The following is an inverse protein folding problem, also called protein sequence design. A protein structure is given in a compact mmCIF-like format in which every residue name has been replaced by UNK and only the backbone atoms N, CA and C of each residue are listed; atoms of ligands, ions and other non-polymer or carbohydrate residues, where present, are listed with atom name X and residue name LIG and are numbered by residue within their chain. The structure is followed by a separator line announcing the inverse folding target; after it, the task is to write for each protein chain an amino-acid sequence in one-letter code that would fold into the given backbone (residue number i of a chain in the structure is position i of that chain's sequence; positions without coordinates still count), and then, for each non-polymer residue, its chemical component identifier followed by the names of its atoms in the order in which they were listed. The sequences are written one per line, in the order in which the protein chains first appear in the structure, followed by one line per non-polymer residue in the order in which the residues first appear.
data_IF_950609589347
#
_entry.id   IF_950609589347
#
_cell.length_a   1.000
_cell.length_b   1.000
_cell.length_c   1.000
_cell.angle_alpha   90.00
_cell.angle_beta   90.00
_cell.angle_gamma   90.00
#
_symmetry.space_group_name_H-M   'P 1'
#
loop_
_entity.id
_entity.type
_entity.pdbx_description
1 polymer ?
#
# COMPACT_ATOMS: atom_id res chain seq x y z
N UNK A 1 48.14 -27.18 -8.17
CA UNK A 1 47.15 -25.91 -7.68
C UNK A 1 47.55 -24.69 -8.00
N UNK A 2 46.95 -23.63 -8.69
CA UNK A 2 47.36 -22.37 -8.97
C UNK A 2 47.37 -21.95 -7.43
N UNK A 3 48.55 -20.95 -7.19
CA UNK A 3 48.70 -20.02 -5.77
C UNK A 3 47.48 -18.95 -5.92
N UNK A 4 46.79 -18.99 -4.55
CA UNK A 4 45.59 -18.20 -4.34
C UNK A 4 45.73 -16.38 -5.04
N UNK A 5 46.97 -16.42 -4.98
CA UNK A 5 46.92 -15.04 -5.92
C UNK A 5 46.68 -14.99 -7.51
N UNK A 6 47.57 -16.21 -8.10
CA UNK A 6 47.28 -16.24 -9.65
C UNK A 6 46.19 -16.59 -9.49
N UNK A 7 45.21 -17.51 -9.22
CA UNK A 7 43.90 -17.47 -9.35
C UNK A 7 42.92 -15.84 -9.05
N UNK A 8 43.28 -15.26 -8.58
CA UNK A 8 42.55 -14.22 -8.45
C UNK A 8 42.57 -12.91 -9.78
N UNK A 9 44.25 -13.05 -9.79
CA UNK A 9 44.77 -12.62 -10.94
C UNK A 9 43.86 -12.76 -12.27
N UNK A 10 43.64 -13.98 -12.50
CA UNK A 10 43.10 -14.48 -13.56
C UNK A 10 41.60 -13.94 -13.62
N UNK A 11 41.05 -14.36 -12.73
CA UNK A 11 39.57 -14.00 -12.10
C UNK A 11 39.41 -12.56 -12.42
N UNK A 12 40.17 -11.89 -12.02
CA UNK A 12 40.34 -9.90 -12.64
C UNK A 12 40.16 -9.98 -13.77
N UNK A 13 41.03 -10.26 -14.67
CA UNK A 13 41.45 -10.25 -16.25
C UNK A 13 39.92 -10.88 -16.95
N UNK A 14 39.30 -12.04 -16.06
CA UNK A 14 38.18 -12.59 -16.62
C UNK A 14 37.03 -11.43 -16.52
N UNK A 15 36.85 -10.98 -15.18
CA UNK A 15 35.68 -10.30 -14.63
C UNK A 15 36.04 -8.78 -15.57
N UNK A 16 37.07 -8.22 -16.40
CA UNK A 16 37.22 -7.12 -17.41
C UNK A 16 37.02 -7.08 -18.54
N UNK A 17 37.05 -8.67 -18.75
CA UNK A 17 36.01 -9.32 -20.19
C UNK A 17 34.71 -9.31 -19.91
N UNK A 18 33.96 -9.88 -18.72
CA UNK A 18 32.99 -9.85 -18.79
C UNK A 18 32.27 -8.28 -18.86
N UNK A 19 33.01 -7.62 -17.64
CA UNK A 19 32.58 -6.03 -18.08
C UNK A 19 32.00 -5.61 -19.12
N UNK A 20 33.46 -5.64 -20.43
CA UNK A 20 33.44 -5.11 -22.15
C UNK A 20 32.78 -5.80 -22.58
N UNK A 21 31.78 -7.20 -22.87
CA UNK A 21 31.61 -7.75 -23.22
C UNK A 21 29.77 -7.08 -22.52
N UNK A 22 29.51 -7.18 -21.28
CA UNK A 22 28.19 -6.60 -20.83
C UNK A 22 28.19 -4.95 -21.60
N UNK A 23 28.83 -4.35 -21.91
CA UNK A 23 28.81 -2.91 -22.39
C UNK A 23 28.43 -2.73 -23.71
N UNK A 24 29.58 -3.97 -24.22
CA UNK A 24 28.76 -4.10 -25.72
C UNK A 24 27.92 -4.44 -26.12
N UNK A 25 27.26 -5.49 -25.19
CA UNK A 25 25.82 -6.06 -25.18
C UNK A 25 24.81 -4.64 -24.89
N UNK A 26 25.03 -4.03 -24.02
CA UNK A 26 24.33 -3.19 -23.89
C UNK A 26 23.88 -1.96 -24.93
N UNK A 27 25.14 -1.58 -25.73
CA UNK A 27 25.08 -0.68 -26.81
C UNK A 27 24.32 -1.30 -27.84
N UNK A 28 24.53 -2.77 -28.22
CA UNK A 28 23.73 -3.50 -28.93
C UNK A 28 21.99 -3.56 -28.89
N UNK A 29 21.95 -3.50 -27.48
CA UNK A 29 20.53 -3.59 -27.21
C UNK A 29 19.85 -1.48 -27.37
N UNK A 30 20.35 -0.73 -27.59
CA UNK A 30 20.00 0.51 -27.46
C UNK A 30 19.43 0.70 -28.92
N UNK A 31 20.53 0.01 -29.98
CA UNK A 31 20.27 -0.37 -31.36
C UNK A 31 18.73 -0.72 -31.65
N UNK A 32 18.62 -1.99 -30.70
CA UNK A 32 17.63 -2.93 -30.86
C UNK A 32 16.40 -1.95 -30.29
N UNK A 33 16.33 -0.82 -29.30
CA UNK A 33 15.39 -0.08 -28.80
C UNK A 33 15.40 0.60 -29.60
N UNK A 34 16.36 1.30 -30.33
CA UNK A 34 15.95 2.74 -32.17
C UNK A 34 15.19 1.84 -32.64
N UNK A 35 15.30 0.64 -33.53
CA UNK A 35 14.62 -0.15 -33.73
C UNK A 35 13.00 -0.30 -33.91
N UNK A 36 13.04 -0.57 -32.59
CA UNK A 36 11.68 -1.27 -31.68
C UNK A 36 10.59 0.34 -31.74
N UNK A 37 11.57 1.52 -31.57
CA UNK A 37 10.66 2.57 -31.69
C UNK A 37 10.02 3.28 -33.01
N UNK A 38 10.83 2.71 -33.98
CA UNK A 38 10.90 3.10 -35.29
C UNK A 38 9.74 2.33 -35.75
N UNK A 39 9.29 1.28 -35.44
CA UNK A 39 9.00 -0.15 -35.86
C UNK A 39 7.26 -0.42 -35.08
N UNK A 40 7.23 1.05 -33.83
CA UNK A 40 6.33 0.47 -32.93
C UNK A 40 6.26 -1.31 -32.53
N UNK A 41 7.47 -1.62 -32.36
CA UNK A 41 7.69 -3.53 -31.92
C UNK A 41 7.63 -3.36 -30.29
N UNK A 42 6.61 -4.12 -29.90
CA UNK A 42 6.86 -4.59 -28.16
C UNK A 42 8.22 -4.66 -27.88
N UNK A 43 8.92 -3.67 -26.74
CA UNK A 43 9.88 -4.31 -26.18
C UNK A 43 10.20 -5.97 -25.64
N UNK A 44 9.22 -6.97 -25.15
CA UNK A 44 9.20 -7.52 -24.36
C UNK A 44 8.81 -8.82 -25.58
N UNK A 45 9.39 -9.63 -25.83
CA UNK A 45 9.20 -11.44 -26.74
C UNK A 45 9.54 -12.11 -26.10
N UNK A 46 8.82 -12.60 -24.96
CA UNK A 46 8.96 -13.80 -24.36
C UNK A 46 9.44 -15.25 -25.07
N UNK A 47 8.56 -15.13 -26.73
CA UNK A 47 9.14 -16.38 -27.13
C UNK A 47 10.91 -16.10 -27.58
N UNK A 48 11.43 -15.40 -28.27
CA UNK A 48 12.92 -14.86 -28.44
C UNK A 48 13.51 -14.86 -27.41
N UNK A 49 13.45 -14.65 -25.98
CA UNK A 49 14.33 -14.90 -24.86
C UNK A 49 13.99 -15.93 -24.46
N UNK A 50 13.07 -16.95 -24.12
CA UNK A 50 13.33 -18.39 -24.00
C UNK A 50 13.84 -19.37 -24.90
N UNK A 51 13.94 -18.74 -26.38
CA UNK A 51 14.95 -19.76 -27.41
C UNK A 51 15.85 -19.22 -27.03
N UNK A 52 16.50 -18.43 -26.15
CA UNK A 52 17.89 -17.41 -26.04
C UNK A 52 18.25 -18.34 -24.90
N UNK A 53 17.88 -18.51 -24.16
CA UNK A 53 17.80 -19.08 -22.81
C UNK A 53 17.79 -20.19 -22.85
N UNK A 54 17.33 -21.06 -23.76
CA UNK A 54 17.00 -22.38 -24.29
C UNK A 54 18.87 -22.82 -24.52
N UNK A 55 18.90 -22.06 -25.64
CA UNK A 55 20.14 -21.96 -27.16
C UNK A 55 21.46 -21.75 -25.25
N UNK A 56 21.56 -20.68 -24.73
CA UNK A 56 22.83 -20.36 -23.71
C UNK A 56 23.50 -21.43 -22.51
N UNK A 57 21.81 -21.80 -22.17
CA UNK A 57 21.66 -23.04 -20.87
C UNK A 57 21.95 -24.22 -21.64
N UNK A 58 21.83 -24.58 -23.33
CA UNK A 58 22.58 -26.04 -23.57
C UNK A 58 24.17 -25.55 -23.27
N UNK A 59 25.06 -24.80 -23.77
CA UNK A 59 26.21 -24.40 -23.86
C UNK A 59 27.00 -24.85 -22.17
N UNK A 60 26.26 -24.63 -21.09
CA UNK A 60 26.97 -25.04 -19.71
C UNK A 60 27.40 -26.73 -19.58
N UNK A 61 28.28 -26.43 -19.13
CA UNK A 61 29.02 -27.94 -19.17
C UNK A 61 28.88 -28.90 -17.92
N UNK A 62 28.31 -28.39 -17.37
CA UNK A 62 27.39 -29.47 -15.85
C UNK A 62 26.34 -28.61 -15.06
N UNK A 63 25.56 -29.27 -14.37
CA UNK A 63 23.99 -28.83 -13.51
C UNK A 63 24.69 -27.08 -13.16
N UNK A 64 25.23 -26.73 -12.62
CA UNK A 64 25.64 -25.88 -11.80
C UNK A 64 25.84 -24.96 -12.79
N UNK A 65 26.85 -25.00 -13.66
CA UNK A 65 27.06 -24.11 -14.93
C UNK A 65 25.87 -23.87 -15.34
N UNK A 66 25.36 -24.42 -15.82
CA UNK A 66 23.83 -24.32 -16.50
C UNK A 66 22.64 -23.46 -15.85
N UNK A 67 22.80 -23.95 -14.86
CA UNK A 67 21.45 -22.84 -13.91
C UNK A 67 21.97 -21.45 -13.50
N UNK A 68 23.85 -21.64 -13.56
CA UNK A 68 24.40 -20.32 -13.64
C UNK A 68 24.31 -19.44 -14.52
N UNK A 69 24.26 -19.94 -15.59
CA UNK A 69 24.30 -19.35 -16.95
C UNK A 69 22.87 -19.30 -17.20
N UNK A 70 21.88 -19.51 -17.01
CA UNK A 70 19.99 -19.46 -16.72
C UNK A 70 19.74 -18.07 -16.19
N UNK A 71 20.55 -17.56 -14.81
CA UNK A 71 20.74 -16.79 -14.19
C UNK A 71 20.81 -15.73 -14.81
N UNK A 72 22.35 -15.98 -15.24
CA UNK A 72 23.02 -14.86 -15.38
C UNK A 72 22.38 -14.10 -16.08
N UNK A 73 22.17 -14.87 -17.18
CA UNK A 73 21.23 -14.16 -18.64
C UNK A 73 19.76 -13.51 -18.75
N UNK A 74 19.39 -14.03 -17.60
CA UNK A 74 17.51 -13.98 -17.26
C UNK A 74 17.83 -12.55 -16.74
N UNK A 75 19.05 -12.07 -15.88
CA UNK A 75 19.39 -10.78 -15.24
C UNK A 75 19.63 -9.95 -16.44
N UNK A 76 20.66 -10.29 -16.89
CA UNK A 76 21.23 -9.63 -18.48
C UNK A 76 19.86 -9.17 -18.94
N UNK A 77 19.43 -9.90 -19.50
CA UNK A 77 18.04 -10.08 -20.60
C UNK A 77 16.98 -8.84 -19.70
N UNK A 78 16.37 -8.73 -18.50
CA UNK A 78 16.03 -8.08 -17.98
C UNK A 78 16.15 -6.78 -17.89
N UNK A 79 17.84 -6.41 -17.52
CA UNK A 79 18.28 -5.23 -17.66
C UNK A 79 18.13 -4.18 -18.62
N UNK A 80 18.28 -5.59 -20.51
CA UNK A 80 18.47 -4.44 -21.52
C UNK A 80 16.41 -4.21 -21.79
N UNK A 81 15.73 -5.10 -21.17
CA UNK A 81 14.18 -3.86 -21.48
C UNK A 81 14.10 -3.54 -21.02
N UNK A 82 14.79 -3.51 -19.23
CA UNK A 82 14.38 -2.07 -19.01
C UNK A 82 15.05 -0.81 -19.53
N UNK A 83 16.50 -0.93 -20.28
CA UNK A 83 17.40 0.04 -21.28
C UNK A 83 16.19 0.20 -22.48
N UNK A 84 15.49 -0.36 -22.99
CA UNK A 84 14.52 -0.08 -23.80
C UNK A 84 13.67 0.46 -23.61
N UNK A 85 12.93 0.45 -22.31
CA UNK A 85 11.77 1.15 -21.80
C UNK A 85 12.21 2.31 -21.61
N UNK A 86 13.38 2.55 -20.86
CA UNK A 86 14.20 3.89 -20.56
C UNK A 86 13.99 4.85 -22.04
N UNK A 87 14.98 3.97 -22.67
CA UNK A 87 14.87 4.79 -24.39
C UNK A 87 13.33 4.97 -25.09
N UNK A 88 12.85 4.28 -24.89
CA UNK A 88 11.23 4.37 -25.28
C UNK A 88 10.92 5.93 -24.58
N UNK A 89 10.54 6.22 -23.39
CA UNK A 89 10.38 6.97 -22.40
C UNK A 89 10.94 8.23 -22.90
N UNK A 90 12.19 8.16 -22.57
CA UNK A 90 12.78 9.49 -23.31
C UNK A 90 12.66 10.33 -24.68
N UNK A 91 12.23 9.05 -25.90
CA UNK A 91 11.57 9.51 -27.13
C UNK A 91 10.37 9.74 -26.89
N UNK A 92 9.10 9.87 -26.19
CA UNK A 92 8.23 10.53 -26.60
C UNK A 92 6.52 9.10 -26.29
N UNK A 93 7.35 8.25 -25.85
CA UNK A 93 6.42 7.04 -25.94
C UNK A 93 5.22 7.32 -25.19
N UNK A 94 4.43 6.96 -25.21
CA UNK A 94 2.67 6.66 -24.90
C UNK A 94 2.41 7.00 -23.64
N UNK A 95 2.16 8.31 -23.01
CA UNK A 95 1.45 8.57 -21.57
C UNK A 95 1.15 6.83 -21.14
N UNK A 96 1.74 6.24 -20.08
CA UNK A 96 1.31 5.41 -19.59
C UNK A 96 -0.09 4.98 -18.81
N UNK A 97 -0.33 6.65 -17.94
CA UNK A 97 -1.31 6.31 -17.71
C UNK A 97 -3.11 7.38 -17.73
N UNK A 98 -3.54 6.98 -18.01
CA UNK A 98 -4.93 8.53 -17.77
C UNK A 98 -5.11 9.03 -16.18
N UNK A 99 -3.88 9.41 -15.25
CA UNK A 99 -4.14 9.72 -14.19
C UNK A 99 -4.09 11.36 -14.63
N UNK A 100 -5.27 11.87 -14.24
CA UNK A 100 -5.30 13.47 -14.00
C UNK A 100 -3.94 13.79 -12.84
N UNK A 101 -2.74 14.80 -13.61
CA UNK A 101 -1.82 15.06 -11.97
C UNK A 101 -2.89 16.69 -11.66
N UNK A 102 -2.89 16.95 -9.99
CA UNK A 102 -3.59 18.25 -9.97
C UNK A 102 -2.70 18.82 -8.95
N UNK A 103 -2.78 20.36 -8.42
CA UNK A 103 -2.03 20.91 -7.90
C UNK A 103 -2.12 20.86 -5.88
N UNK A 104 -3.52 20.43 -5.92
CA UNK A 104 -3.95 20.05 -5.16
C UNK A 104 -5.07 19.12 -4.88
N UNK A 105 -5.88 18.24 -3.85
CA UNK A 105 -6.68 16.87 -4.01
C UNK A 105 -8.03 17.94 -3.72
N UNK A 106 -8.89 18.25 -4.82
CA UNK A 106 -10.37 19.06 -4.43
C UNK A 106 -11.18 18.14 -3.61
N UNK A 107 -10.77 19.22 -1.58
CA UNK A 107 -11.85 18.48 -0.88
C UNK A 107 -13.15 19.53 -0.56
N UNK A 108 -12.50 20.69 -0.74
CA UNK A 108 -13.82 21.46 -0.64
C UNK A 108 -15.45 21.49 -1.26
N UNK A 109 -16.00 21.77 0.00
CA UNK A 109 -17.38 21.46 -0.71
C UNK A 109 -17.71 19.84 -0.87
N UNK A 110 -16.84 18.96 -0.78
CA UNK A 110 -17.20 17.52 -0.99
C UNK A 110 -18.02 16.72 -0.39
N UNK A 111 -18.51 15.71 -0.67
CA UNK A 111 -19.17 14.52 0.00
C UNK A 111 -18.18 13.75 0.23
N UNK A 112 -18.54 13.33 1.72
CA UNK A 112 -17.45 12.05 2.08
C UNK A 112 -18.13 11.06 3.07
N UNK A 113 -17.65 9.42 2.46
CA UNK A 113 -18.41 8.76 3.13
C UNK A 113 -17.43 7.84 3.93
N UNK A 114 -17.76 7.30 5.16
CA UNK A 114 -17.04 6.20 6.15
C UNK A 114 -17.35 5.71 6.32
N UNK A 115 -16.95 4.39 6.87
CA UNK A 115 -17.48 3.15 7.75
C UNK A 115 -17.29 3.40 9.00
N UNK A 116 -18.42 3.19 9.64
CA UNK A 116 -18.55 2.99 11.23
C UNK A 116 -20.07 4.07 11.56
N UNK A 117 -19.45 5.03 12.63
CA UNK A 117 -20.41 6.00 13.37
C UNK A 117 -19.60 7.50 13.67
N UNK A 118 -20.23 8.13 14.47
CA UNK A 118 -19.75 9.53 14.09
C UNK A 118 -18.96 9.38 15.90
N UNK A 119 -17.67 9.91 15.94
CA UNK A 119 -16.47 9.38 17.00
C UNK A 119 -15.78 8.06 16.71
N UNK A 120 -15.82 7.15 15.76
CA UNK A 120 -14.76 5.93 14.95
C UNK A 120 -13.50 6.76 15.13
N UNK A 121 -12.75 5.75 14.37
CA UNK A 121 -11.30 6.36 14.09
C UNK A 121 -11.69 6.38 12.80
N UNK A 122 -12.80 6.16 11.60
CA UNK A 122 -12.52 6.35 10.42
C UNK A 122 -13.32 7.54 10.44
N UNK A 123 -13.93 8.24 11.35
CA UNK A 123 -14.56 9.57 11.64
C UNK A 123 -13.25 10.75 11.67
N UNK A 124 -12.75 10.09 12.52
CA UNK A 124 -11.99 11.11 13.16
C UNK A 124 -10.54 11.17 11.89
N UNK A 125 -10.49 9.79 11.41
CA UNK A 125 -9.37 10.11 10.10
C UNK A 125 -10.12 11.06 8.67
N UNK A 126 -11.31 11.03 8.41
CA UNK A 126 -11.61 12.19 7.77
C UNK A 126 -11.90 13.28 8.32
N UNK A 127 -12.00 13.48 9.70
CA UNK A 127 -11.94 15.12 10.36
C UNK A 127 -10.80 15.80 10.04
N UNK A 128 -9.64 15.01 10.29
CA UNK A 128 -8.12 15.62 10.38
C UNK A 128 -7.83 15.59 8.86
N UNK A 129 -7.90 14.97 7.89
CA UNK A 129 -7.85 15.08 6.30
C UNK A 129 -8.66 16.11 5.62
N UNK A 130 -10.00 16.14 5.68
CA UNK A 130 -10.97 17.03 5.04
C UNK A 130 -11.45 18.01 6.06
N UNK A 131 -11.11 19.36 5.05
CA UNK A 131 -11.65 20.40 5.84
C UNK A 131 -13.52 20.60 6.60
N UNK A 132 -13.58 21.68 6.91
CA UNK A 132 -15.29 21.81 7.72
C UNK A 132 -15.80 22.24 6.45
N UNK A 133 -15.54 21.65 5.18
CA UNK A 133 -16.94 22.75 4.15
C UNK A 133 -17.42 21.39 3.46
N UNK A 134 -16.85 20.50 3.86
CA UNK A 134 -17.50 18.78 3.95
C UNK A 134 -18.52 18.67 4.22
N UNK A 135 -19.68 18.12 3.33
CA UNK A 135 -20.77 17.45 4.02
C UNK A 135 -20.43 15.73 3.93
N UNK A 136 -20.48 15.18 5.00
CA UNK A 136 -20.52 13.68 5.30
C UNK A 136 -21.48 12.84 5.95
N UNK A 137 -21.20 11.61 5.23
CA UNK A 137 -22.16 10.58 6.06
C UNK A 137 -21.39 9.20 6.29
N UNK A 138 -22.12 8.20 6.98
CA UNK A 138 -21.98 7.05 7.12
C UNK A 138 -22.17 5.76 6.80
N UNK A 139 -21.70 4.73 6.85
CA UNK A 139 -22.50 3.47 6.16
C UNK A 139 -21.70 2.49 7.29
N UNK A 140 -22.91 1.31 7.45
CA UNK A 140 -22.15 -0.05 7.81
C UNK A 140 -20.77 -0.56 7.45
N UNK A 141 -21.13 -0.95 6.46
CA UNK A 141 -19.63 -1.48 5.63
C UNK A 141 -19.67 -1.28 4.47
N UNK A 142 -17.77 -1.52 4.55
CA UNK A 142 -17.05 -0.46 3.88
C UNK A 142 -17.45 -1.34 2.18
N UNK A 143 -17.65 -2.18 1.86
CA UNK A 143 -18.52 -2.08 0.64
C UNK A 143 -19.70 -1.54 0.52
N UNK A 144 -20.36 -1.13 0.77
CA UNK A 144 -21.36 0.48 1.09
C UNK A 144 -20.68 1.51 0.83
N UNK A 145 -19.74 1.80 1.43
CA UNK A 145 -18.59 3.06 1.11
C UNK A 145 -18.39 3.15 -0.20
N UNK A 146 -18.05 1.77 -1.16
CA UNK A 146 -17.15 1.68 -2.50
C UNK A 146 -18.47 1.77 -3.25
N UNK A 147 -19.20 1.57 -3.08
CA UNK A 147 -20.64 1.56 -3.54
C UNK A 147 -21.27 2.71 -3.67
N UNK A 148 -21.55 3.73 -2.67
CA UNK A 148 -21.50 4.85 -2.54
C UNK A 148 -20.57 6.24 -3.68
N UNK A 149 -19.73 5.57 -3.69
CA UNK A 149 -18.56 6.15 -4.60
C UNK A 149 -18.97 6.15 -6.38
N UNK A 150 -19.56 4.69 -6.43
CA UNK A 150 -20.06 3.95 -7.69
C UNK A 150 -20.86 5.08 -8.14
N UNK A 151 -22.08 5.11 -6.86
CA UNK A 151 -23.21 5.43 -7.52
C UNK A 151 -23.14 7.45 -7.49
N UNK A 152 -22.20 7.71 -7.05
CA UNK A 152 -22.01 9.35 -7.45
C UNK A 152 -22.24 10.09 -6.24
N UNK A 153 -23.24 9.19 -4.81
CA UNK A 153 -23.26 9.24 -4.06
C UNK A 153 -22.24 10.43 -2.77
N UNK A 154 -20.99 10.08 -2.92
CA UNK A 154 -20.21 10.23 -2.18
C UNK A 154 -18.86 10.95 -3.74
N UNK A 155 -18.56 11.76 -3.13
CA UNK A 155 -16.64 12.49 -4.08
C UNK A 155 -15.65 11.04 -3.37
N UNK A 156 -15.44 11.15 -1.95
CA UNK A 156 -14.36 10.33 -1.20
C UNK A 156 -14.71 9.51 -0.40
N UNK A 157 -13.82 8.06 0.02
CA UNK A 157 -14.79 7.22 0.82
C UNK A 157 -13.50 7.08 1.62
N UNK A 158 -13.39 6.81 3.20
CA UNK A 158 -12.33 6.66 3.80
C UNK A 158 -12.51 5.60 4.52
N UNK A 159 -11.36 4.61 4.23
CA UNK A 159 -11.32 3.42 4.92
C UNK A 159 -10.05 3.13 5.31
N UNK A 160 -9.74 1.88 6.60
CA UNK A 160 -8.68 1.42 6.84
C UNK A 160 -8.14 0.47 6.94
N UNK A 161 -6.95 0.86 6.20
CA UNK A 161 -6.28 -0.34 5.03
C UNK A 161 -4.99 -1.13 6.01
N UNK A 162 -4.72 -0.85 7.04
CA UNK A 162 -3.80 -1.30 8.35
C UNK A 162 -3.50 -0.92 9.02
N UNK A 163 -3.45 -1.63 10.40
CA UNK A 163 -2.86 -0.97 11.40
C UNK A 163 -1.16 -1.56 11.98
N UNK A 164 -0.62 -0.75 12.70
CA UNK A 164 0.63 -1.17 12.79
C UNK A 164 0.32 -2.43 13.78
N UNK A 165 -0.79 -2.91 15.19
CA UNK A 165 -0.70 -4.16 15.93
C UNK A 165 -1.31 -5.19 15.32
N UNK A 166 -2.80 -5.12 14.30
CA UNK A 166 -3.28 -5.96 13.75
C UNK A 166 -2.55 -6.51 12.61
N UNK A 167 -2.00 -5.86 11.55
CA UNK A 167 -2.18 -5.79 10.14
C UNK A 167 -2.41 -5.06 9.37
N UNK A 168 -2.60 -5.43 8.34
CA UNK A 168 -3.30 -5.11 7.19
C UNK A 168 -5.33 -5.37 7.58
N UNK A 169 -6.05 -4.72 6.77
CA UNK A 169 -7.45 -5.25 6.40
C UNK A 169 -7.56 -6.07 5.09
N UNK A 170 -7.63 -6.76 5.39
CA UNK A 170 -7.27 -8.18 3.97
C UNK A 170 -8.26 -7.66 3.69
N UNK A 171 -9.92 -7.18 4.05
CA UNK A 171 -11.14 -7.11 2.76
C UNK A 171 -11.10 -5.68 2.07
N UNK A 172 -10.29 -4.95 2.66
CA UNK A 172 -9.83 -3.38 2.05
C UNK A 172 -8.94 -3.86 0.45
N UNK A 173 -8.20 -4.55 0.58
CA UNK A 173 -7.55 -5.28 -0.74
C UNK A 173 -8.29 -5.73 -1.56
N UNK A 174 -9.27 -6.55 -0.48
CA UNK A 174 -10.22 -7.33 -1.92
C UNK A 174 -11.05 -6.09 -2.78
N UNK A 175 -11.74 -5.09 -2.08
CA UNK A 175 -12.96 -4.61 -2.46
C UNK A 175 -11.51 -3.33 -3.20
N UNK A 176 -10.40 -3.14 -3.04
CA UNK A 176 -9.73 -2.19 -3.94
C UNK A 176 -9.76 -3.09 -5.43
N UNK A 177 -9.57 -4.25 -5.89
CA UNK A 177 -9.34 -5.00 -6.81
C UNK A 177 -10.87 -4.83 -7.44
N UNK A 178 -12.05 -5.63 -6.49
CA UNK A 178 -13.08 -5.14 -7.35
C UNK A 178 -13.92 -3.94 -7.97
N UNK A 179 -13.42 -2.75 -7.21
CA UNK A 179 -13.97 -1.84 -7.74
C UNK A 179 -12.98 -0.65 -8.33
N UNK A 180 -13.57 -0.15 -9.43
CA UNK A 180 -12.72 0.79 -10.49
C UNK A 180 -12.43 1.79 -9.42
N UNK A 181 -11.99 2.11 -7.74
CA UNK A 181 -11.81 3.10 -7.23
C UNK A 181 -10.32 3.33 -7.25
N UNK A 182 -9.95 4.50 -7.04
CA UNK A 182 -8.51 4.99 -6.65
C UNK A 182 -7.97 5.70 -5.09
N UNK A 183 -6.80 5.34 -5.04
CA UNK A 183 -6.12 6.03 -3.56
C UNK A 183 -5.66 7.07 -4.06
N UNK A 184 -6.28 8.26 -3.49
CA UNK A 184 -5.66 9.65 -3.89
C UNK A 184 -5.12 10.49 -2.26
N UNK A 185 -5.01 9.96 -1.57
CA UNK A 185 -4.41 10.28 0.00
C UNK A 185 -4.98 9.08 1.09
N UNK A 186 -3.55 9.40 2.10
CA UNK A 186 -3.70 8.74 3.13
C UNK A 186 -3.76 10.10 4.47
N UNK A 187 -4.47 8.85 5.72
CA UNK A 187 -4.12 9.34 6.33
C UNK A 187 -4.01 8.73 8.02
N UNK A 188 -2.63 8.86 8.63
CA UNK A 188 -2.49 7.86 10.05
C UNK A 188 -2.65 8.61 11.06
N UNK A 189 -3.62 7.60 12.16
CA UNK A 189 -4.17 8.16 13.44
C UNK A 189 -3.58 7.01 14.30
N UNK A 190 -2.86 8.10 15.42
CA UNK A 190 -2.69 6.92 16.73
C UNK A 190 -3.99 6.27 17.10
N UNK A 191 -4.09 5.07 17.68
CA UNK A 191 -5.22 4.35 18.25
C UNK A 191 -5.35 4.91 19.96
N UNK A 192 -5.27 5.96 20.15
CA UNK A 192 -5.17 6.65 22.10
C UNK A 192 -6.23 6.49 22.37
N UNK A 193 -6.69 5.72 22.97
CA UNK A 193 -8.11 5.29 24.18
C UNK A 193 -8.09 6.39 24.82
N UNK A 194 -8.39 6.81 25.35
CA UNK A 194 -8.82 7.64 26.18
C UNK A 194 -10.36 7.55 26.96
N UNK A 195 -10.25 7.64 28.48
CA UNK A 195 -11.39 7.56 29.29
C UNK A 195 -12.26 9.14 29.28
N UNK A 196 -13.62 8.69 28.27
CA UNK A 196 -14.58 9.89 28.95
C UNK A 196 -15.74 9.53 29.59
N UNK A 197 -16.11 10.65 30.14
CA UNK A 197 -17.44 11.18 30.91
C UNK A 197 -18.06 11.89 30.87
N UNK A 198 -19.31 12.10 31.32
CA UNK A 198 -19.94 13.63 31.17
C UNK A 198 -19.35 14.95 32.04
N UNK A 199 -19.80 15.75 31.47
CA UNK A 199 -18.81 16.93 32.10
C UNK A 199 -19.32 16.71 33.57
N UNK A 200 -18.65 17.35 34.57
CA UNK A 200 -18.73 17.13 35.68
C UNK A 200 -18.54 15.57 36.74
N UNK A 201 -19.05 14.92 35.68
CA UNK A 201 -18.14 13.47 36.50
C UNK A 201 -16.57 13.79 37.00
N UNK A 202 -16.34 12.97 38.23
CA UNK A 202 -15.10 12.65 38.65
C UNK A 202 -14.65 11.13 39.15
N UNK A 203 -13.36 10.47 38.60
CA UNK A 203 -12.67 9.61 38.45
C UNK A 203 -12.73 8.35 39.45
N UNK A 204 -13.15 9.21 40.29
CA UNK A 204 -13.06 8.88 41.63
C UNK A 204 -14.51 8.53 42.23
N UNK A 205 -15.51 8.93 41.30
CA UNK A 205 -16.88 8.55 41.26
C UNK A 205 -17.84 7.51 40.59
N UNK A 206 -16.32 7.27 39.73
CA UNK A 206 -16.93 6.35 38.05
C UNK A 206 -17.13 4.39 38.87
N UNK A 207 -18.24 4.18 38.18
CA UNK A 207 -18.57 2.58 38.97
C UNK A 207 -18.81 1.40 37.24
N UNK A 208 -19.32 2.70 36.60
CA UNK A 208 -19.09 1.64 35.59
C UNK A 208 -18.33 2.18 34.13
N UNK A 209 -17.48 1.20 33.29
CA UNK A 209 -16.55 1.47 32.17
C UNK A 209 -17.21 0.58 30.81
N UNK A 210 -17.59 1.26 29.77
CA UNK A 210 -18.29 0.55 29.01
C UNK A 210 -17.76 0.77 27.99
N UNK A 211 -17.06 -0.33 26.90
CA UNK A 211 -16.24 -0.29 25.31
C UNK A 211 -16.45 -1.41 24.62
N UNK A 212 -16.42 -1.24 23.64
CA UNK A 212 -15.47 -2.46 23.10
C UNK A 212 -14.78 -3.66 23.23
N UNK A 213 -14.90 -4.53 22.92
CA UNK A 213 -13.96 -5.56 23.93
C UNK A 213 -12.69 -5.43 23.90
N UNK A 214 -12.00 -5.22 22.63
CA UNK A 214 -10.57 -4.85 21.57
C UNK A 214 -9.95 -3.99 22.84
N UNK A 215 -10.77 -3.03 22.62
CA UNK A 215 -10.62 -1.11 23.85
C UNK A 215 -10.82 -1.23 25.09
N UNK A 216 -11.18 -2.54 25.79
CA UNK A 216 -11.26 -2.80 27.01
C UNK A 216 -9.94 -3.31 27.09
N UNK A 217 -10.11 -4.34 26.64
CA UNK A 217 -8.55 -5.16 26.57
C UNK A 217 -7.23 -4.75 26.37
N UNK A 218 -7.07 -3.87 25.25
CA UNK A 218 -6.17 -2.97 25.04
C UNK A 218 -5.66 -1.70 26.14
N UNK A 219 -6.57 -1.41 27.04
CA UNK A 219 -6.32 -0.58 28.10
C UNK A 219 -6.78 -1.77 29.57
N UNK A 220 -6.87 -2.89 29.85
CA UNK A 220 -7.05 -3.74 30.64
C UNK A 220 -6.17 -3.15 32.12
N UNK A 221 -4.72 -2.91 31.58
CA UNK A 221 -3.95 -2.56 32.88
C UNK A 221 -4.12 -1.35 33.61
N UNK A 222 -4.86 -0.31 33.24
CA UNK A 222 -5.33 1.23 33.68
C UNK A 222 -6.67 0.48 34.46
N UNK A 223 -7.67 0.13 33.39
CA UNK A 223 -8.92 -0.65 34.07
C UNK A 223 -9.03 -1.51 35.42
N UNK A 224 -8.16 -2.34 35.78
CA UNK A 224 -7.84 -3.29 36.86
C UNK A 224 -7.27 -2.77 37.48
N UNK A 225 -6.61 -1.47 37.73
CA UNK A 225 -5.81 -0.85 38.72
C UNK A 225 -7.19 0.40 39.71
N UNK A 226 -8.21 0.01 39.24
CA UNK A 226 -9.45 0.59 39.96
C UNK A 226 -10.15 -0.30 40.21
N UNK A 227 -10.13 -0.32 41.88
CA UNK A 227 -11.27 -1.90 41.86
C UNK A 227 -12.14 -1.90 41.92
N UNK A 228 -12.50 -0.02 42.05
CA UNK A 228 -14.53 0.27 42.02
C UNK A 228 -14.88 -0.13 40.44
N UNK A 229 -14.42 0.18 39.70
CA UNK A 229 -15.00 -0.01 38.37
C UNK A 229 -15.77 -1.64 37.64
N UNK A 230 -16.62 -1.69 37.34
CA UNK A 230 -17.11 -2.44 36.34
C UNK A 230 -17.09 -2.46 34.82
N UNK A 231 -16.43 -3.49 34.16
CA UNK A 231 -15.85 -2.67 33.10
C UNK A 231 -17.71 -3.65 31.86
N UNK A 232 -18.09 -2.91 31.25
CA UNK A 232 -19.25 -3.83 30.29
C UNK A 232 -18.81 -3.61 29.25
N UNK A 233 -19.90 -4.57 28.25
CA UNK A 233 -18.71 -4.51 26.54
C UNK A 233 -20.17 -4.03 25.74
N UNK A 234 -19.97 -3.34 24.40
CA UNK A 234 -20.58 -2.70 23.14
C UNK A 234 -20.47 -2.80 21.86
N UNK A 235 -21.22 -2.82 21.33
CA UNK A 235 -20.87 -3.23 19.79
C UNK A 235 -19.61 -2.46 19.07
N UNK A 236 -19.16 -1.18 19.68
CA UNK A 236 -18.58 -0.37 19.04
C UNK A 236 -17.97 0.43 20.10
N UNK A 237 -16.89 1.36 19.94
CA UNK A 237 -16.04 2.25 20.97
C UNK A 237 -17.43 3.24 20.56
N UNK A 238 -17.51 3.94 19.72
CA UNK A 238 -18.09 5.60 19.62
C UNK A 238 -19.61 5.25 20.28
N UNK A 239 -20.39 3.80 20.04
CA UNK A 239 -21.63 4.16 20.69
C UNK A 239 -21.21 3.49 21.94
N UNK A 240 -20.35 3.44 22.54
CA UNK A 240 -19.99 3.26 24.37
C UNK A 240 -20.23 4.80 24.21
N UNK A 241 -19.78 5.87 24.05
CA UNK A 241 -19.30 6.61 23.76
C UNK A 241 -20.90 7.79 23.91
N UNK A 242 -21.39 7.65 22.73
CA UNK A 242 -22.99 7.85 22.85
C UNK A 242 -23.78 7.75 23.63
N UNK A 243 -23.93 6.50 24.27
CA UNK A 243 -24.66 5.70 25.74
C UNK A 243 -24.08 6.77 26.79
N UNK A 244 -22.75 6.93 27.18
CA UNK A 244 -22.51 7.43 28.23
C UNK A 244 -23.12 9.21 27.62
N UNK A 245 -23.04 9.41 26.69
CA UNK A 245 -23.89 11.11 26.75
C UNK A 245 -24.87 11.01 26.71
N UNK A 246 -25.55 10.09 26.36
CA UNK A 246 -27.53 10.12 26.64
C UNK A 246 -27.89 9.86 27.89
N UNK A 247 -27.25 8.92 28.76
CA UNK A 247 -27.49 8.15 29.70
C UNK A 247 -28.02 8.71 31.17
N UNK A 248 -27.05 10.66 30.98
CA UNK A 248 -27.19 10.88 32.01
C UNK A 248 -26.62 10.52 33.84
N UNK A 249 -26.02 9.62 33.61
CA UNK A 249 -25.03 8.85 34.79
C UNK A 249 -23.96 9.94 34.81
N UNK A 250 -23.43 10.36 35.70
CA UNK A 250 -22.02 10.89 36.17
C UNK A 250 -21.24 9.27 36.92
N UNK A 251 -21.99 7.98 36.97
CA UNK A 251 -20.94 7.22 37.34
C UNK A 251 -20.71 6.09 36.35
N UNK A 252 -21.24 6.45 35.22
CA UNK A 252 -20.71 6.02 33.88
C UNK A 252 -19.44 7.05 33.07
N UNK A 253 -18.75 5.91 32.59
CA UNK A 253 -17.52 6.26 31.72
C UNK A 253 -17.12 5.49 30.31
N UNK A 254 -16.97 5.99 29.29
CA UNK A 254 -17.04 5.27 28.07
C UNK A 254 -14.89 4.83 27.75
N UNK A 255 -14.36 3.79 27.43
CA UNK A 255 -13.13 4.00 26.50
C UNK A 255 -13.35 3.97 25.30
N UNK A 256 -12.76 5.07 24.66
CA UNK A 256 -13.11 5.34 23.08
C UNK A 256 -12.04 6.65 22.59
N UNK A 257 -12.21 6.63 21.29
CA UNK A 257 -10.99 7.90 20.75
C UNK A 257 -11.85 9.03 21.26
N UNK A 258 -10.47 10.16 21.21
CA UNK A 258 -10.82 11.28 21.67
C UNK A 258 -11.76 12.47 20.72
N UNK A 259 -11.80 11.58 19.30
CA UNK A 259 -13.13 12.42 18.97
C UNK A 259 -14.47 12.08 18.98
N UNK A 260 -14.84 10.22 20.01
CA UNK A 260 -15.54 10.71 20.18
C UNK A 260 -16.39 11.51 21.39
N UNK A 261 -15.21 11.50 21.91
CA UNK A 261 -15.35 12.57 23.24
C UNK A 261 -15.69 14.21 22.94
N UNK A 262 -14.76 14.60 22.06
CA UNK A 262 -15.13 15.75 21.12
C UNK A 262 -16.82 15.60 20.65
N UNK A 263 -16.83 15.04 19.62
CA UNK A 263 -18.41 15.16 19.33
C UNK A 263 -19.48 14.50 20.23
N UNK A 264 -19.13 14.01 21.34
CA UNK A 264 -20.41 13.70 21.43
C UNK A 264 -20.61 14.67 23.18
N UNK A 265 -19.40 15.75 23.20
CA UNK A 265 -19.33 16.78 24.21
C UNK A 265 -18.85 16.22 25.83
N UNK A 266 -17.95 15.55 25.58
CA UNK A 266 -18.09 14.37 26.74
C UNK A 266 -16.45 14.74 27.38
N UNK A 267 -15.91 14.84 28.53
CA UNK A 267 -15.04 15.29 29.20
C UNK A 267 -14.15 13.88 28.97
N UNK A 268 -13.20 13.84 28.91
CA UNK A 268 -11.68 13.04 29.17
C UNK A 268 -11.17 13.67 30.66
N UNK A 269 -11.61 12.25 31.16
CA UNK A 269 -10.83 12.05 32.51
C UNK A 269 -9.92 11.66 32.69
N UNK A 270 -9.51 10.88 31.56
CA UNK A 270 -7.78 10.35 31.30
C UNK A 270 -7.15 10.23 30.41
N UNK A 271 -6.20 10.44 29.72
CA UNK A 271 -5.40 10.28 28.25
C UNK A 271 -4.40 9.01 28.90
N UNK A 272 -3.89 8.35 27.74
CA UNK A 272 -2.44 7.86 27.89
C UNK A 272 -3.12 6.02 28.57
N UNK A 273 -4.25 5.71 28.62
CA UNK A 273 -5.01 4.41 29.51
C UNK A 273 -4.38 3.22 28.59
N UNK A 274 -3.73 3.10 27.70
CA UNK A 274 -4.03 1.84 26.53
C UNK A 274 -2.30 1.25 26.57
N UNK A 275 -2.59 -0.17 26.68
CA UNK A 275 -1.07 -0.18 26.47
C UNK A 275 0.17 -0.61 25.24
N UNK A 276 -0.47 -0.52 24.62
CA UNK A 276 0.35 -0.53 23.64
C UNK A 276 0.60 1.03 22.50
N UNK A 277 2.01 1.32 23.09
CA UNK A 277 2.59 3.09 22.84
C UNK A 277 2.95 2.71 21.12
N UNK A 278 2.02 3.58 20.54
CA UNK A 278 2.83 3.11 19.24
C UNK A 278 1.65 2.82 17.78
N UNK A 279 0.58 2.29 18.38
CA UNK A 279 -0.90 1.68 18.03
C UNK A 279 -0.97 2.57 16.95
N UNK A 280 -0.98 2.33 15.36
CA UNK A 280 -1.42 3.24 14.82
C UNK A 280 -2.09 2.77 13.34
N UNK A 281 -3.50 3.54 12.65
CA UNK A 281 -4.08 2.76 12.14
C UNK A 281 -3.73 3.80 10.80
N UNK A 282 -3.53 3.27 9.68
CA UNK A 282 -3.54 3.94 8.59
C UNK A 282 -4.46 3.83 7.99
N UNK A 283 -5.75 5.15 7.38
CA UNK A 283 -6.47 5.13 6.43
C UNK A 283 -6.12 5.64 5.14
N UNK A 284 -7.04 5.20 3.97
CA UNK A 284 -6.84 5.55 2.81
C UNK A 284 -7.64 6.41 2.64
N UNK A 285 -7.77 7.36 1.26
CA UNK A 285 -8.75 8.60 1.13
C UNK A 285 -8.93 7.84 -0.32
N UNK A 286 -10.55 7.17 -0.71
CA UNK A 286 -10.61 6.86 -1.85
C UNK A 286 -11.36 7.85 -3.12
N UNK A 287 -11.06 8.02 -4.35
CA UNK A 287 -11.72 8.44 -5.16
C UNK A 287 -12.25 7.26 -6.32
N UNK A 288 -13.48 7.50 -7.07
CA UNK A 288 -13.83 7.25 -8.57
C UNK A 288 -12.74 7.81 -9.59
N UNK A 289 -12.07 8.80 -9.43
CA UNK A 289 -11.51 9.45 -10.48
C UNK A 289 -10.06 9.13 -10.24
N UNK A 290 -9.36 9.28 -11.50
CA UNK A 290 -7.85 9.06 -10.88
C UNK A 290 -7.10 10.24 -11.30
N UNK A 291 -6.18 10.07 -10.08
CA UNK A 291 -5.85 11.62 -9.90
C UNK A 291 -4.73 11.67 -8.91
N UNK A 292 -3.62 12.32 -8.62
CA UNK A 292 -2.79 12.33 -7.71
C UNK A 292 -2.32 14.01 -8.05
N UNK A 293 -1.58 14.04 -6.59
CA UNK A 293 -0.91 15.84 -6.65
C UNK A 293 0.60 15.49 -6.73
N UNK A 294 0.88 17.20 -7.01
CA UNK A 294 2.14 16.93 -7.67
C UNK A 294 3.30 16.36 -7.21
N UNK A 295 3.10 16.40 -5.78
CA UNK A 295 3.86 16.16 -4.53
C UNK A 295 3.66 14.91 -3.92
N UNK A 296 2.80 13.60 -4.69
CA UNK A 296 2.41 12.93 -3.93
C UNK A 296 3.75 11.70 -4.10
N UNK A 297 4.36 11.11 -3.53
CA UNK A 297 5.26 10.39 -2.95
C UNK A 297 5.29 8.94 -2.56
N UNK A 298 4.02 8.61 -2.83
CA UNK A 298 3.70 7.00 -2.69
C UNK A 298 2.95 6.40 -3.72
N UNK A 299 2.91 5.37 -4.47
CA UNK A 299 2.28 4.44 -5.41
C UNK A 299 1.93 3.20 -4.64
N UNK A 300 0.87 3.04 -5.04
CA UNK A 300 0.80 1.91 -4.58
C UNK A 300 0.23 0.81 -5.67
N UNK A 301 0.55 -0.51 -6.05
CA UNK A 301 -0.06 -1.38 -7.31
C UNK A 301 -0.49 -2.54 -6.91
N UNK A 302 -0.93 -3.42 -7.45
CA UNK A 302 -1.33 -4.65 -7.90
C UNK A 302 -0.87 -5.21 -9.12
N UNK A 303 -0.34 -6.50 -8.41
CA UNK A 303 0.50 -7.48 -10.23
C UNK A 303 -0.06 -8.80 -9.74
N UNK A 304 -0.33 -9.51 -10.59
CA UNK A 304 -0.68 -10.94 -10.58
C UNK A 304 -0.19 -11.44 -11.69
N UNK A 305 1.23 -12.41 -11.03
CA UNK A 305 2.04 -12.67 -11.19
C UNK A 305 2.19 -14.83 -11.82
N UNK A 306 3.03 -14.96 -12.50
CA UNK A 306 2.71 -16.04 -12.97
C UNK A 306 3.44 -17.49 -11.94
N UNK A 307 2.63 -18.24 -11.28
CA UNK A 307 3.25 -19.38 -10.36
C UNK A 307 4.72 -20.17 -10.66
N UNK A 308 5.36 -19.51 -11.23
CA UNK A 308 7.08 -20.15 -11.70
C UNK A 308 8.25 -19.30 -10.57
N UNK A 309 9.02 -19.94 -10.83
CA UNK A 309 10.23 -19.41 -10.07
C UNK A 309 11.06 -18.29 -10.27
N UNK A 310 11.05 -17.67 -9.81
CA UNK A 310 11.87 -16.57 -9.74
C UNK A 310 10.82 -15.25 -10.29
N UNK A 311 9.88 -15.32 -10.62
CA UNK A 311 8.72 -14.63 -11.17
C UNK A 311 8.73 -13.39 -9.77
N UNK A 312 8.57 -13.36 -8.75
CA UNK A 312 8.72 -12.16 -7.78
C UNK A 312 10.01 -11.52 -7.87
N UNK A 313 10.47 -12.27 -7.69
CA UNK A 313 12.04 -11.40 -8.00
C UNK A 313 12.05 -10.73 -9.78
N UNK A 314 12.18 -11.13 -10.25
CA UNK A 314 11.42 -10.37 -11.58
C UNK A 314 10.94 -9.28 -11.50
N UNK A 315 9.91 -9.21 -11.09
CA UNK A 315 9.12 -8.11 -10.39
C UNK A 315 9.66 -7.01 -9.56
N UNK A 316 10.17 -7.77 -8.50
CA UNK A 316 10.82 -6.79 -7.39
C UNK A 316 12.34 -6.27 -8.42
N UNK A 317 12.74 -6.88 -9.52
CA UNK A 317 14.28 -6.26 -9.96
C UNK A 317 13.45 -4.63 -10.58
N UNK A 318 12.55 -4.58 -10.93
CA UNK A 318 11.82 -3.14 -11.70
C UNK A 318 12.21 -2.27 -10.60
N UNK A 319 11.70 -2.04 -9.05
CA UNK A 319 12.48 -1.16 -8.35
C UNK A 319 13.77 -1.00 -8.35
N UNK A 320 14.59 -2.00 -7.70
CA UNK A 320 15.77 -2.25 -7.33
C UNK A 320 16.91 -1.14 -8.60
N UNK A 321 16.24 -1.36 -10.09
CA UNK A 321 17.16 -0.64 -11.31
C UNK A 321 16.73 0.56 -11.52
N UNK A 322 15.66 0.87 -11.07
CA UNK A 322 15.34 2.65 -10.72
C UNK A 322 15.53 3.24 -9.59
N UNK A 323 16.01 2.40 -8.89
CA UNK A 323 15.95 2.94 -7.66
C UNK A 323 15.38 3.79 -6.51
N UNK A 324 14.03 2.60 -6.97
CA UNK A 324 12.71 2.75 -5.98
C UNK A 324 12.85 2.41 -4.83
N UNK A 325 12.81 3.22 -3.79
CA UNK A 325 11.93 2.33 -2.27
C UNK A 325 10.93 1.28 -2.54
N UNK A 326 11.18 0.69 -1.93
CA UNK A 326 9.68 -0.36 -1.36
C UNK A 326 9.24 -0.35 0.08
N UNK A 327 8.09 0.19 0.48
CA UNK A 327 7.71 0.33 1.33
C UNK A 327 7.05 -0.40 2.12
N UNK A 328 6.17 -1.41 0.89
CA UNK A 328 5.02 -2.30 1.67
C UNK A 328 5.35 -3.58 0.40
N UNK A 329 5.17 -4.88 0.36
CA UNK A 329 5.12 -6.15 0.00
C UNK A 329 4.09 -6.86 0.78
N UNK A 330 2.58 -7.14 -0.03
CA UNK A 330 1.72 -8.01 0.95
C UNK A 330 1.19 -9.26 0.01
N UNK A 331 1.28 -10.14 -0.25
CA UNK A 331 0.93 -11.36 -1.26
C UNK A 331 -0.53 -11.95 -0.32
N UNK A 332 -1.53 -11.67 -1.81
CA UNK A 332 -2.91 -12.47 -1.37
C UNK A 332 -3.55 -13.50 -2.39
N UNK A 333 -3.63 -14.73 -1.98
CA UNK A 333 -4.46 -15.70 -2.04
C UNK A 333 -5.39 -15.34 -3.45
N UNK A 334 -5.27 -15.54 -4.78
CA UNK A 334 -6.33 -15.22 -5.59
C UNK A 334 -7.61 -16.79 -5.69
N UNK A 335 -9.13 -15.98 -5.68
CA UNK A 335 -10.16 -16.58 -5.33
C UNK A 335 -10.12 -17.55 -6.96
N UNK A 336 -10.34 -19.29 -6.40
CA UNK A 336 -10.39 -20.12 -7.76
C UNK A 336 -9.48 -20.53 -8.52
N UNK A 337 -8.18 -19.55 -7.92
CA UNK A 337 -7.17 -20.07 -8.86
C UNK A 337 -5.71 -20.82 -7.85
N UNK A 338 -5.48 -22.14 -7.93
CA UNK A 338 -5.13 -23.15 -6.41
C UNK A 338 -3.32 -22.36 -6.92
N UNK A 339 -2.53 -22.31 -5.80
CA UNK A 339 -1.52 -21.48 -5.68
C UNK A 339 -1.33 -20.14 -6.47
N UNK A 340 -2.15 -18.75 -7.07
CA UNK A 340 -1.92 -18.42 -7.72
C UNK A 340 -1.71 -16.82 -7.10
N UNK A 341 -1.03 -16.11 -6.91
CA UNK A 341 -0.79 -14.97 -6.24
C UNK A 341 -1.41 -13.88 -6.48
N UNK A 342 -1.61 -12.79 -5.94
CA UNK A 342 -1.27 -10.93 -6.10
C UNK A 342 -0.73 -10.71 -4.96
N UNK A 343 0.30 -9.80 -5.21
CA UNK A 343 0.62 -8.89 -4.95
C UNK A 343 0.23 -7.67 -4.33
N UNK A 344 0.13 -7.01 -3.18
CA UNK A 344 0.18 -5.46 -3.50
C UNK A 344 1.46 -4.54 -2.67
N UNK A 345 1.92 -4.00 -3.17
CA UNK A 345 3.46 -3.34 -3.36
C UNK A 345 3.57 -1.40 -2.90
N UNK A 346 3.43 -0.54 -1.72
CA UNK A 346 3.83 0.36 -1.64
C UNK A 346 4.94 0.28 -2.10
N UNK A 347 5.42 1.64 -3.22
CA UNK A 347 6.66 2.20 -2.90
C UNK A 347 6.62 3.53 -3.09
N UNK A 348 8.32 4.28 -2.90
CA UNK A 348 8.13 6.07 -3.02
C UNK A 348 8.10 6.35 -4.36
N UNK A 349 7.43 7.53 -4.99
CA UNK A 349 7.93 7.70 -6.02
C UNK A 349 6.63 8.40 -6.52
N UNK A 350 6.55 9.31 -7.63
CA UNK A 350 5.47 9.96 -8.32
C UNK A 350 4.99 9.05 -9.40
N UNK A 351 4.06 9.58 -10.18
CA UNK A 351 4.08 8.93 -11.94
C UNK A 351 4.31 9.65 -12.66
N UNK A 352 4.48 10.99 -12.46
CA UNK A 352 5.47 11.99 -13.25
C UNK A 352 6.85 11.66 -13.74
N UNK A 353 7.67 10.80 -12.59
CA UNK A 353 9.10 10.46 -12.72
C UNK A 353 8.98 9.95 -13.87
N UNK A 354 10.19 9.82 -14.45
CA UNK A 354 10.95 8.94 -15.42
C UNK A 354 11.19 7.14 -15.00
N UNK A 355 11.37 7.53 -13.73
CA UNK A 355 12.00 6.16 -13.15
C UNK A 355 11.07 5.32 -12.70
N UNK A 356 9.94 6.30 -12.45
CA UNK A 356 8.72 5.45 -11.70
C UNK A 356 8.05 4.97 -13.03
N UNK A 357 7.84 5.60 -14.24
CA UNK A 357 7.13 5.27 -15.61
C UNK A 357 7.92 4.25 -16.24
N UNK A 358 9.27 3.85 -16.02
CA UNK A 358 9.95 2.45 -16.70
C UNK A 358 9.51 1.28 -15.65
N UNK A 359 10.31 1.62 -14.55
CA UNK A 359 9.58 0.06 -13.51
C UNK A 359 8.73 -0.17 -13.75
N UNK A 360 7.21 0.87 -13.79
CA UNK A 360 5.64 0.76 -14.16
C UNK A 360 5.52 -0.05 -15.32
N UNK A 361 5.97 0.64 -16.44
CA UNK A 361 5.89 -0.46 -18.18
C UNK A 361 6.50 -1.66 -17.87
N UNK A 362 7.76 -1.64 -17.21
CA UNK A 362 8.27 -3.14 -16.75
C UNK A 362 7.70 -4.34 -16.54
N UNK A 363 7.08 -3.89 -15.33
CA UNK A 363 6.31 -4.44 -14.59
C UNK A 363 4.66 -5.07 -14.92
N UNK A 364 3.81 -3.82 -15.65
CA UNK A 364 2.72 -4.50 -16.52
C UNK A 364 3.30 -5.05 -17.89
N UNK A 365 4.23 -4.95 -18.37
CA UNK A 365 4.49 -5.82 -19.71
C UNK A 365 4.85 -7.54 -18.76
N UNK A 366 5.38 -7.78 -17.87
CA UNK A 366 5.83 -8.63 -17.43
C UNK A 366 4.57 -9.77 -16.24
N UNK A 367 4.08 -8.87 -16.15
CA UNK A 367 2.51 -9.13 -15.30
C UNK A 367 1.22 -10.07 -15.95
N UNK A 368 1.06 -10.72 -15.42
CA UNK A 368 -0.72 -11.35 -16.29
C UNK A 368 -1.58 -10.39 -15.91
N UNK A 369 -1.83 -10.09 -14.95
CA UNK A 369 -2.34 -7.83 -14.90
C UNK A 369 -1.81 -7.21 -13.86
N UNK A 370 -2.01 -6.21 -14.39
CA UNK A 370 -1.47 -5.39 -13.35
C UNK A 370 -2.52 -3.76 -12.90
N UNK A 371 -2.18 -3.37 -12.06
CA UNK A 371 -3.02 -2.32 -12.23
C UNK A 371 -2.38 -1.40 -10.83
N UNK A 372 -2.71 0.22 -11.31
CA UNK A 372 -1.99 1.01 -10.50
C UNK A 372 -3.20 1.63 -9.19
N UNK A 373 -3.21 1.50 -8.40
CA UNK A 373 -4.27 1.91 -7.14
C UNK A 373 -4.28 3.49 -7.17
N UNK A 374 -2.76 3.82 -6.77
CA UNK A 374 -2.85 5.55 -6.60
C UNK A 374 -1.30 6.26 -6.61
N UNK A 375 -1.89 7.34 -6.92
CA UNK A 375 -0.06 8.00 -6.30
C UNK A 375 -0.91 8.84 -5.47
N UNK A 376 -0.36 9.25 -4.10
CA UNK A 376 -0.88 9.60 -3.22
C UNK A 376 0.74 10.82 -2.26
#
# INVERSE_FOLDING_TARGET
MLDLGKIRDEIDVTDDEIVRLFQHRMALTAEVAQYKIETGKAVFDAERERQKLEKLTGEGTNAFNTKGIQELFQQIMSISRKRQYQLLTENGGEEMTDYTQVDHLPTHGKRVVFQGVEGAYSFGAMKEFFDDTITSFHVDTWKEAMEAITRGEADYAVLPIENSTAGIVSDIYDLLVEYPHYIVGEQELPVEHVLMALPGAKAEEIRTVISHPQALAQCRRFLDSNENWKTEERLNTAAAAKEVSESGDLTMAAVGSPYAAEHFGLQILKEGIFDAQGNTTRFVIISGQKRFVKDAQKISVCMELPHQSGSLYNALAHFIYNDLNMTKIESRPIPQRKWEYRFFVDFEGNLSDPAVKNALRGLQAESAKFRIFGNY
#
